data_IF_089952534298
#
_entry.id   IF_089952534298
#
_cell.length_a   1.000
_cell.length_b   1.000
_cell.length_c   1.000
_cell.angle_alpha   90.00
_cell.angle_beta   90.00
_cell.angle_gamma   90.00
#
_symmetry.space_group_name_H-M   'P 1'
#
loop_
_entity.id
_entity.type
_entity.pdbx_description
1 polymer ?
#
# COMPACT_ATOMS: atom_id res chain seq x y z
N UNK A 1 -2.23 2.97 -10.40
CA UNK A 1 -3.48 2.08 -10.21
C UNK A 1 -4.33 1.92 -10.04
N UNK A 2 -4.45 3.52 -9.63
CA UNK A 2 -5.98 4.32 -9.34
C UNK A 2 -7.09 4.20 -10.68
N UNK A 3 -6.67 4.43 -11.93
CA UNK A 3 -7.83 4.01 -13.32
C UNK A 3 -7.92 2.31 -13.47
N UNK A 4 -7.15 1.34 -12.94
CA UNK A 4 -7.77 0.23 -13.06
C UNK A 4 -8.87 -0.18 -11.54
N UNK A 5 -8.26 0.60 -10.33
CA UNK A 5 -9.13 0.26 -9.27
C UNK A 5 -10.05 0.86 -9.47
N UNK A 6 -10.78 2.12 -10.17
CA UNK A 6 -11.89 2.40 -10.10
C UNK A 6 -12.31 1.60 -11.33
N UNK A 7 -11.82 1.14 -12.71
CA UNK A 7 -12.82 -0.01 -13.02
C UNK A 7 -13.46 -1.29 -12.28
N UNK A 8 -12.49 -1.57 -11.71
CA UNK A 8 -12.95 -2.68 -10.88
C UNK A 8 -13.95 -2.73 -9.98
N UNK A 9 -14.02 -1.35 -9.24
CA UNK A 9 -14.91 -1.21 -8.35
C UNK A 9 -16.42 -1.54 -8.84
N UNK A 10 -16.58 -1.34 -10.04
CA UNK A 10 -17.98 -1.32 -10.61
C UNK A 10 -18.42 -3.07 -11.19
N UNK A 11 -17.02 -3.93 -11.07
CA UNK A 11 -17.55 -5.29 -10.91
C UNK A 11 -18.47 -5.75 -9.86
N UNK A 12 -18.88 -6.92 -10.24
CA UNK A 12 -19.52 -8.21 -9.81
C UNK A 12 -18.11 -8.78 -8.77
N UNK A 13 -17.78 -9.30 -9.65
CA UNK A 13 -16.28 -10.11 -8.82
C UNK A 13 -15.38 -10.02 -9.92
N UNK A 14 -13.83 -10.24 -9.75
CA UNK A 14 -12.55 -10.68 -10.61
C UNK A 14 -12.09 -12.16 -10.17
N UNK A 15 -11.70 -12.63 -11.43
CA UNK A 15 -10.79 -13.90 -11.41
C UNK A 15 -9.56 -13.76 -11.92
N UNK A 16 -8.69 -13.37 -10.45
CA UNK A 16 -6.88 -13.30 -10.17
C UNK A 16 -6.56 -14.32 -10.34
N UNK A 17 -5.10 -14.72 -10.98
CA UNK A 17 -3.82 -15.18 -10.88
C UNK A 17 -2.74 -14.66 -9.81
N UNK A 18 -2.76 -13.31 -10.49
CA UNK A 18 -1.80 -12.27 -9.90
C UNK A 18 -2.40 -12.00 -8.46
N UNK A 19 -1.77 -11.94 -7.33
CA UNK A 19 -1.65 -11.01 -5.98
C UNK A 19 -1.76 -9.40 -5.91
N UNK A 20 -1.50 -9.10 -7.29
CA UNK A 20 -1.87 -7.43 -7.37
C UNK A 20 -3.05 -6.78 -7.54
N UNK A 21 -3.63 -8.20 -9.02
CA UNK A 21 -5.00 -8.03 -9.13
C UNK A 21 -5.80 -8.10 -7.76
N UNK A 22 -5.84 -9.27 -7.21
CA UNK A 22 -6.38 -9.42 -6.02
C UNK A 22 -6.49 -8.35 -4.79
N UNK A 23 -5.16 -8.14 -4.64
CA UNK A 23 -5.07 -7.33 -3.61
C UNK A 23 -5.75 -5.85 -4.06
N UNK A 24 -5.72 -5.30 -5.36
CA UNK A 24 -6.09 -4.09 -5.99
C UNK A 24 -7.70 -4.07 -6.28
N UNK A 25 -8.31 -4.92 -6.30
CA UNK A 25 -9.59 -5.54 -6.31
C UNK A 25 -10.33 -5.56 -4.82
N UNK A 26 -9.65 -6.22 -3.40
CA UNK A 26 -9.76 -6.01 -2.13
C UNK A 26 -9.55 -4.59 -2.11
N UNK A 27 -9.20 -3.86 -2.16
CA UNK A 27 -8.89 -2.27 -1.71
C UNK A 27 -10.29 -1.60 -2.06
N UNK A 28 -10.78 -1.83 -2.97
CA UNK A 28 -11.85 -1.46 -3.48
C UNK A 28 -13.53 -2.02 -3.31
N UNK A 29 -13.17 -3.86 -2.63
CA UNK A 29 -14.50 -4.06 -1.98
C UNK A 29 -15.18 -4.85 -2.89
N UNK A 30 -14.23 -5.22 -4.26
CA UNK A 30 -14.46 -6.30 -5.09
C UNK A 30 -14.14 -7.89 -4.96
N UNK A 31 -15.16 -8.56 -4.54
CA UNK A 31 -14.69 -9.83 -4.37
C UNK A 31 -13.85 -10.63 -5.57
N UNK A 32 -13.33 -11.75 -5.08
CA UNK A 32 -11.97 -12.43 -6.05
C UNK A 32 -12.63 -13.73 -5.94
N UNK A 33 -12.16 -14.69 -7.02
CA UNK A 33 -12.01 -15.98 -7.31
C UNK A 33 -10.79 -15.98 -7.68
N UNK A 34 -9.80 -16.38 -6.37
CA UNK A 34 -8.38 -16.48 -6.92
C UNK A 34 -7.81 -17.71 -7.19
N UNK A 35 -6.98 -17.66 -8.47
CA UNK A 35 -6.19 -18.43 -9.11
C UNK A 35 -4.62 -18.48 -8.45
N UNK A 36 -4.07 -19.21 -7.69
CA UNK A 36 -2.88 -19.55 -6.84
C UNK A 36 -1.85 -19.71 -7.93
N UNK A 37 -0.98 -18.95 -8.80
CA UNK A 37 0.36 -19.31 -9.35
C UNK A 37 1.49 -19.48 -8.61
N UNK A 38 1.47 -18.74 -7.01
CA UNK A 38 2.45 -18.94 -5.69
C UNK A 38 2.32 -18.88 -4.39
N UNK A 39 2.94 -19.32 -3.71
CA UNK A 39 2.42 -19.67 -2.37
C UNK A 39 1.64 -18.38 -1.54
N UNK A 40 1.92 -17.27 -1.86
CA UNK A 40 1.70 -15.90 -1.51
C UNK A 40 0.13 -15.46 -1.70
N UNK A 41 -0.29 -16.21 -2.93
CA UNK A 41 -2.03 -15.97 -2.91
C UNK A 41 -2.57 -17.07 -2.36
N UNK A 42 -2.15 -17.92 -1.79
CA UNK A 42 -2.52 -19.28 -1.19
C UNK A 42 -2.71 -18.41 0.49
N UNK A 43 -1.47 -17.74 1.12
CA UNK A 43 -1.89 -17.58 2.20
C UNK A 43 -2.49 -16.34 2.34
N UNK A 44 -2.77 -15.31 1.02
CA UNK A 44 -3.78 -14.11 1.08
C UNK A 44 -5.14 -14.68 0.92
N UNK A 45 -5.52 -15.94 0.08
CA UNK A 45 -6.20 -16.15 0.20
C UNK A 45 -7.20 -16.69 1.56
N UNK A 46 -6.59 -17.76 2.48
CA UNK A 46 -6.63 -17.99 3.60
C UNK A 46 -7.15 -16.82 4.65
N UNK A 47 -6.34 -15.97 4.88
CA UNK A 47 -6.23 -14.50 5.55
C UNK A 47 -7.48 -14.00 5.21
N UNK A 48 -8.32 -13.87 4.01
CA UNK A 48 -9.47 -13.31 3.44
C UNK A 48 -11.01 -14.01 3.31
N UNK A 49 -10.55 -15.05 3.65
CA UNK A 49 -11.39 -16.28 4.06
C UNK A 49 -12.43 -16.70 2.99
N UNK A 50 -11.10 -17.08 2.05
CA UNK A 50 -11.91 -17.34 0.19
C UNK A 50 -10.59 -19.18 0.00
N UNK A 51 -10.16 -19.55 1.48
CA UNK A 51 -9.25 -20.98 0.60
C UNK A 51 -10.11 -21.96 0.31
N UNK A 52 -11.51 -22.02 0.38
CA UNK A 52 -12.23 -23.10 -0.21
C UNK A 52 -12.08 -22.79 -1.36
N UNK A 53 -12.29 -21.70 -2.08
CA UNK A 53 -12.51 -21.71 -3.87
C UNK A 53 -10.99 -20.89 -4.21
N UNK A 54 -10.38 -21.60 -3.65
CA UNK A 54 -8.58 -21.24 -4.40
C UNK A 54 -8.71 -22.16 -5.42
N UNK A 55 -8.17 -22.03 -6.43
CA UNK A 55 -7.75 -22.89 -7.72
C UNK A 55 -6.38 -22.57 -7.79
N UNK A 56 -5.79 -24.12 -7.72
CA UNK A 56 -4.26 -23.89 -8.10
C UNK A 56 -4.00 -24.14 -9.38
N UNK A 57 -3.32 -23.16 -10.07
CA UNK A 57 -3.10 -23.18 -11.62
C UNK A 57 -2.01 -24.17 -12.13
N UNK A 58 -1.25 -25.38 -11.21
CA UNK A 58 -0.79 -26.27 -11.45
C UNK A 58 -1.78 -27.74 -12.05
N UNK A 59 -2.56 -27.83 -11.04
CA UNK A 59 -3.53 -28.68 -10.99
C UNK A 59 -5.20 -28.42 -11.95
N UNK A 60 -5.18 -27.02 -11.63
CA UNK A 60 -7.28 -26.79 -11.27
C UNK A 60 -7.28 -27.63 -12.87
N UNK A 61 -8.70 -28.01 -12.88
CA UNK A 61 -9.49 -28.40 -13.80
C UNK A 61 -10.50 -27.76 -13.98
N UNK A 62 -11.18 -27.79 -15.31
CA UNK A 62 -12.30 -27.16 -15.72
C UNK A 62 -13.81 -28.38 -15.03
N UNK A 63 -14.05 -28.88 -14.57
CA UNK A 63 -14.78 -29.10 -13.78
C UNK A 63 -14.81 -28.81 -11.79
N UNK A 64 -13.56 -28.78 -11.60
CA UNK A 64 -13.29 -28.23 -10.41
C UNK A 64 -13.63 -26.55 -10.26
N UNK A 65 -13.08 -25.61 -11.47
CA UNK A 65 -13.28 -24.58 -11.64
C UNK A 65 -14.58 -24.38 -11.73
N UNK A 66 -15.68 -24.78 -12.09
CA UNK A 66 -16.86 -24.30 -12.55
C UNK A 66 -17.75 -25.08 -11.29
N UNK A 67 -17.26 -25.79 -10.58
CA UNK A 67 -17.59 -26.47 -8.97
C UNK A 67 -17.84 -25.22 -8.13
N UNK A 68 -16.34 -24.43 -8.22
CA UNK A 68 -15.78 -23.35 -7.41
C UNK A 68 -16.41 -21.96 -7.75
N UNK A 69 -16.42 -21.40 -8.74
CA UNK A 69 -17.26 -20.48 -9.71
C UNK A 69 -18.54 -20.46 -9.52
N UNK A 70 -19.41 -21.81 -9.53
CA UNK A 70 -20.67 -21.82 -9.37
C UNK A 70 -21.16 -21.49 -7.82
N UNK A 71 -20.57 -21.80 -6.65
CA UNK A 71 -20.56 -22.13 -5.80
C UNK A 71 -19.80 -20.61 -5.13
N UNK A 72 -19.14 -19.66 -5.79
CA UNK A 72 -18.65 -18.30 -5.50
C UNK A 72 -19.90 -17.61 -6.14
N UNK A 73 -20.34 -17.46 -7.29
CA UNK A 73 -21.36 -16.96 -7.56
C UNK A 73 -22.81 -16.85 -7.06
N UNK A 74 -23.20 -18.22 -6.81
CA UNK A 74 -23.98 -18.68 -5.85
C UNK A 74 -23.92 -18.17 -4.43
N UNK A 75 -22.95 -17.71 -4.05
CA UNK A 75 -22.79 -17.34 -2.54
C UNK A 75 -22.07 -15.94 -2.40
N UNK A 76 -22.32 -15.03 -3.97
CA UNK A 76 -21.66 -13.87 -3.49
C UNK A 76 -21.15 -13.03 -2.74
N UNK A 77 -22.49 -12.44 -2.06
CA UNK A 77 -23.07 -11.80 -1.03
C UNK A 77 -22.29 -12.34 0.31
N UNK A 78 -22.47 -13.63 0.44
CA UNK A 78 -21.74 -13.80 1.67
C UNK A 78 -20.28 -13.93 1.73
N UNK A 79 -19.40 -14.29 0.21
CA UNK A 79 -18.17 -14.15 0.02
C UNK A 79 -18.33 -12.83 0.59
N UNK A 80 -18.86 -11.73 -0.10
CA UNK A 80 -17.83 -9.86 0.15
C UNK A 80 -18.20 -9.97 1.11
N UNK A 81 -19.24 -10.47 2.25
CA UNK A 81 -19.08 -9.90 3.78
C UNK A 81 -17.80 -10.31 4.34
N UNK A 82 -17.55 -11.60 4.02
CA UNK A 82 -16.63 -12.50 4.71
C UNK A 82 -14.95 -11.87 4.44
N UNK A 83 -15.10 -11.26 2.90
CA UNK A 83 -13.70 -10.94 2.72
C UNK A 83 -13.80 -9.26 2.82
N UNK A 84 -15.17 -8.66 3.28
CA UNK A 84 -14.48 -7.36 3.54
C UNK A 84 -14.51 -6.98 4.94
N UNK A 85 -15.29 -8.14 5.51
CA UNK A 85 -14.50 -8.05 6.97
C UNK A 85 -13.43 -8.66 7.11
N UNK A 86 -12.79 -9.30 6.76
CA UNK A 86 -11.04 -9.46 6.59
C UNK A 86 -9.83 -8.80 6.01
N UNK A 87 -10.50 -7.84 4.90
CA UNK A 87 -10.00 -6.34 4.55
C UNK A 87 -9.68 -5.78 5.19
N UNK A 88 -10.78 -5.51 6.20
CA UNK A 88 -11.04 -4.14 7.54
C UNK A 88 -10.10 -4.73 8.70
N UNK A 89 -9.88 -6.20 9.09
CA UNK A 89 -8.90 -6.78 9.56
C UNK A 89 -7.60 -6.34 9.30
N UNK A 90 -7.14 -7.13 8.39
CA UNK A 90 -6.10 -6.75 7.65
C UNK A 90 -5.35 -5.18 7.27
N UNK A 91 -6.26 -4.02 7.14
CA UNK A 91 -6.36 -2.85 6.95
C UNK A 91 -5.91 -2.59 8.77
N UNK A 92 -6.28 -2.82 9.78
CA UNK A 92 -5.87 -2.61 10.77
C UNK A 92 -4.84 -3.20 11.65
N UNK A 93 -4.60 -4.46 11.48
CA UNK A 93 -3.29 -4.90 10.96
C UNK A 93 -1.99 -3.74 10.55
N UNK A 94 -2.22 -3.75 9.89
CA UNK A 94 -1.29 -3.17 8.63
C UNK A 94 -0.97 -1.55 9.65
N UNK A 95 -2.07 -1.10 9.84
CA UNK A 95 -1.84 0.37 10.77
C UNK A 95 -1.10 0.24 11.41
N UNK A 96 -1.77 -1.45 12.62
CA UNK A 96 -0.83 -1.19 13.84
C UNK A 96 0.94 -0.80 14.03
N UNK A 97 1.16 -1.12 13.10
CA UNK A 97 2.66 -1.11 12.55
C UNK A 97 3.07 0.23 12.72
N UNK A 98 2.38 1.36 12.47
CA UNK A 98 2.57 2.59 12.98
C UNK A 98 3.39 2.71 14.07
N UNK A 99 1.88 2.04 15.16
CA UNK A 99 2.81 2.58 16.69
C UNK A 99 4.27 2.09 17.48
N UNK A 100 4.63 0.66 16.35
CA UNK A 100 6.22 0.54 16.52
C UNK A 100 6.90 1.40 16.10
N UNK A 101 6.93 1.96 14.59
CA UNK A 101 7.31 3.32 14.20
C UNK A 101 7.51 4.48 14.53
N UNK A 102 6.49 5.04 15.70
CA UNK A 102 6.00 6.27 16.38
C UNK A 102 7.37 6.48 17.82
N UNK A 103 8.18 5.71 18.28
CA UNK A 103 9.16 6.10 18.90
C UNK A 103 10.46 6.56 18.22
N UNK A 104 11.20 5.49 17.23
CA UNK A 104 11.95 5.72 16.39
C UNK A 104 11.58 7.36 15.26
N UNK A 105 10.35 7.79 14.62
CA UNK A 105 10.32 9.10 14.69
C UNK A 105 10.28 10.15 15.20
N UNK A 106 10.08 9.63 16.80
CA UNK A 106 9.98 11.20 17.33
C UNK A 106 11.45 11.17 17.63
N UNK A 107 12.40 10.21 18.30
CA UNK A 107 13.60 10.29 18.24
C UNK A 107 14.66 10.79 16.78
N UNK A 108 14.21 10.42 15.41
CA UNK A 108 15.02 10.84 14.44
C UNK A 108 14.66 12.15 14.51
N UNK A 109 13.04 13.26 14.45
CA UNK A 109 12.90 14.16 14.58
C UNK A 109 13.49 15.18 15.71
N UNK A 110 13.46 14.12 16.94
CA UNK A 110 14.61 15.26 17.95
C UNK A 110 15.85 15.34 17.29
N UNK A 111 16.91 14.56 16.81
CA UNK A 111 17.86 14.55 15.92
C UNK A 111 18.12 15.36 15.14
N UNK A 112 17.20 15.86 13.76
CA UNK A 112 16.95 16.52 12.99
C UNK A 112 17.61 17.63 13.39
N UNK A 113 16.25 17.74 14.36
CA UNK A 113 16.26 19.44 15.10
C UNK A 113 17.31 20.09 16.13
N UNK A 114 18.20 18.92 16.50
CA UNK A 114 19.24 19.14 17.26
C UNK A 114 20.11 19.62 16.17
N UNK A 115 20.82 18.58 14.76
CA UNK A 115 21.50 18.94 14.27
C UNK A 115 21.45 20.45 13.52
N UNK A 116 20.24 20.55 13.14
CA UNK A 116 19.55 22.04 12.77
C UNK A 116 20.42 23.22 13.23
N UNK A 117 19.82 22.83 14.75
CA UNK A 117 20.39 23.73 15.63
C UNK A 117 21.90 24.04 15.68
N UNK A 118 22.33 23.01 15.96
CA UNK A 118 24.03 23.72 15.49
C UNK A 118 24.46 23.70 14.57
N UNK A 119 23.83 23.47 13.22
CA UNK A 119 24.39 24.04 12.20
C UNK A 119 24.03 25.93 11.90
N UNK A 120 22.85 26.20 12.77
CA UNK A 120 22.26 27.77 12.96
C UNK A 120 23.45 28.14 14.14
N UNK A 121 23.95 27.91 14.98
CA UNK A 121 25.00 28.25 16.38
C UNK A 121 26.66 28.25 15.13
N UNK A 122 26.82 27.62 14.18
CA UNK A 122 27.78 27.75 13.75
C UNK A 122 28.34 29.19 12.31
N UNK A 123 27.05 29.86 12.34
CA UNK A 123 26.82 31.07 11.56
C UNK A 123 27.33 32.51 12.00
N UNK A 124 26.72 32.29 13.39
CA UNK A 124 27.30 33.99 14.00
C UNK A 124 28.29 34.17 14.27
N UNK A 125 29.24 32.97 14.35
CA UNK A 125 31.00 32.94 14.47
C UNK A 125 31.36 33.59 13.31
N UNK A 126 30.81 34.07 11.99
CA UNK A 126 31.51 34.54 10.98
C UNK A 126 31.34 36.05 10.03
N UNK A 127 30.44 36.28 11.21
CA UNK A 127 29.73 38.00 10.75
C UNK A 127 30.86 38.74 11.73
N UNK A 128 31.61 38.28 12.20
CA UNK A 128 32.75 39.72 13.01
C UNK A 128 34.29 40.32 12.57
N UNK A 129 34.29 40.15 11.33
CA UNK A 129 35.50 40.80 10.71
C UNK A 129 35.68 41.29 9.03
N UNK A 130 34.56 41.93 8.38
CA UNK A 130 34.77 43.11 7.22
C UNK A 130 34.69 44.46 7.27
N UNK A 131 35.24 45.31 7.63
CA UNK A 131 34.95 46.85 7.04
C UNK A 131 35.71 46.98 6.01
N UNK A 132 34.77 47.97 5.22
CA UNK A 132 35.12 48.92 3.92
C UNK A 132 35.61 47.84 2.49
N UNK A 133 35.00 48.54 1.63
CA UNK A 133 34.73 50.25 0.80
C UNK A 133 33.92 49.79 -0.44
N UNK A 134 32.99 50.61 -0.38
CA UNK A 134 32.05 51.03 -1.69
C UNK A 134 33.05 51.27 -3.08
N UNK A 135 32.94 50.93 -4.24
CA UNK A 135 33.03 51.87 -5.11
C UNK A 135 32.42 51.08 -6.21
N UNK A 136 31.36 51.58 -6.83
CA UNK A 136 30.69 51.12 -7.87
C UNK A 136 30.84 50.92 -9.39
N UNK A 137 30.20 50.06 -9.96
CA UNK A 137 29.19 50.66 -11.19
C UNK A 137 28.10 49.75 -12.01
N UNK A 138 27.22 49.70 -12.95
CA UNK A 138 26.09 48.76 -13.01
C UNK A 138 26.07 48.58 -14.95
N UNK A 139 26.23 47.76 -15.21
CA UNK A 139 25.68 47.56 -16.74
C UNK A 139 25.26 46.25 -17.09
N UNK A 140 23.89 45.88 -17.25
CA UNK A 140 22.55 45.31 -17.82
C UNK A 140 22.91 43.78 -18.11
N UNK A 141 21.73 43.22 -18.23
CA UNK A 141 21.31 42.10 -19.19
C UNK A 141 21.64 41.90 -20.74
N UNK A 142 21.42 40.34 -21.01
CA UNK A 142 21.34 40.38 -22.25
C UNK A 142 21.23 38.48 -21.86
#
# INVERSE_FOLDING_TARGET
>A
PEQLMALVKGFDFVVATRMHMMIMSLCVGTPVLPIAYEFKTKEVAKRIGVADLLLDIDTVTPPEAAEKLGRFVGKLEDYRRTILQAVLEEHASAMSAAELLKPLMAKASAQIARDVGKRGEQYPARLGEDRHKDEGKPVVEA
#
